data_IF_373756651596
#
_entry.id   IF_373756651596
#
_cell.length_a   1.000
_cell.length_b   1.000
_cell.length_c   1.000
_cell.angle_alpha   90.00
_cell.angle_beta   90.00
_cell.angle_gamma   90.00
#
_symmetry.space_group_name_H-M   'P 1'
#
loop_
_entity.id
_entity.type
_entity.pdbx_description
1 polymer ?
#
# COMPACT_ATOMS: atom_id res chain seq x y z
N UNK A 1 -12.59 13.77 13.40
CA UNK A 1 -11.50 13.28 12.46
C UNK A 1 -11.24 12.04 12.27
N UNK A 2 -12.68 11.19 12.63
CA UNK A 2 -12.70 9.29 12.30
C UNK A 2 -13.47 9.11 11.73
N UNK A 3 -14.35 10.02 11.20
CA UNK A 3 -15.06 9.24 9.93
C UNK A 3 -14.38 9.14 8.88
N UNK A 4 -13.12 9.34 8.42
CA UNK A 4 -12.66 9.16 6.97
C UNK A 4 -12.15 7.82 7.23
N UNK A 5 -11.48 7.33 8.24
CA UNK A 5 -11.06 5.44 8.65
C UNK A 5 -12.21 5.19 7.63
N UNK A 6 -13.55 5.10 7.73
CA UNK A 6 -14.50 4.26 7.67
C UNK A 6 -15.02 4.87 6.05
N UNK A 7 -14.36 5.78 5.68
CA UNK A 7 -15.11 5.95 4.42
C UNK A 7 -13.90 5.37 3.40
N UNK A 8 -15.08 5.45 2.15
CA UNK A 8 -13.96 5.28 0.93
C UNK A 8 -13.02 6.51 0.14
N UNK A 9 -11.95 6.35 0.10
CA UNK A 9 -11.32 7.69 -0.23
C UNK A 9 -11.85 8.14 -1.65
N UNK A 10 -12.04 7.30 -2.57
CA UNK A 10 -12.64 7.18 -4.04
C UNK A 10 -13.71 8.26 -3.81
N UNK A 11 -14.96 8.19 -2.63
CA UNK A 11 -15.59 9.03 -2.75
C UNK A 11 -15.50 10.10 -1.95
N UNK A 12 -14.36 9.97 -1.30
CA UNK A 12 -14.70 11.93 -0.65
C UNK A 12 -14.46 12.93 -1.39
N UNK A 13 -14.98 13.75 -1.28
CA UNK A 13 -15.41 15.27 -1.97
C UNK A 13 -13.96 15.84 -1.12
N UNK A 14 -13.29 16.71 -1.72
CA UNK A 14 -11.86 17.06 -1.03
C UNK A 14 -10.75 16.62 -0.39
N UNK A 15 -10.52 15.20 -1.55
CA UNK A 15 -9.02 14.90 -1.03
C UNK A 15 -8.06 14.98 -2.03
N UNK A 16 -6.89 15.94 -2.13
CA UNK A 16 -5.82 15.94 -2.83
C UNK A 16 -4.83 14.90 -3.03
N UNK A 17 -5.00 14.47 -4.80
CA UNK A 17 -4.37 13.16 -4.89
C UNK A 17 -3.08 13.65 -5.15
N UNK A 18 -2.08 12.73 -4.63
CA UNK A 18 -0.78 12.52 -5.02
C UNK A 18 0.05 11.86 -5.08
N UNK A 19 -0.78 10.08 -5.29
CA UNK A 19 0.43 9.45 -6.10
C UNK A 19 0.59 9.39 -7.46
N UNK A 20 -0.33 10.06 -8.73
CA UNK A 20 -0.28 10.30 -9.79
C UNK A 20 1.19 11.15 -9.72
N UNK A 21 1.51 12.39 -8.44
CA UNK A 21 2.62 12.97 -9.05
C UNK A 21 3.46 12.54 -8.51
N UNK A 22 3.75 11.49 -7.69
CA UNK A 22 4.77 10.73 -7.15
C UNK A 22 4.97 9.75 -8.34
N UNK A 23 4.53 9.31 -8.98
CA UNK A 23 4.90 8.23 -9.73
C UNK A 23 5.86 9.19 -11.01
N UNK A 24 6.89 8.43 -11.16
CA UNK A 24 8.17 9.14 -11.93
C UNK A 24 9.61 8.62 -11.32
N UNK A 25 10.52 9.22 -12.04
CA UNK A 25 12.18 8.68 -11.73
C UNK A 25 12.06 9.59 -10.45
N UNK A 26 12.77 9.29 -9.27
CA UNK A 26 13.37 10.12 -8.43
C UNK A 26 11.86 10.93 -7.50
N UNK A 27 11.07 10.56 -7.38
CA UNK A 27 9.83 11.14 -6.72
C UNK A 27 9.60 10.47 -5.32
N UNK A 28 9.02 10.84 -4.57
CA UNK A 28 8.81 10.23 -3.43
C UNK A 28 7.54 10.43 -2.61
N UNK A 29 6.66 9.15 -1.84
CA UNK A 29 5.63 9.64 -1.30
C UNK A 29 6.23 10.73 -0.37
N UNK A 30 5.28 12.09 -0.15
CA UNK A 30 5.79 12.41 1.00
C UNK A 30 4.66 11.83 2.50
N UNK A 31 5.68 12.24 3.86
CA UNK A 31 5.32 11.18 5.28
C UNK A 31 3.98 12.21 5.52
N UNK A 32 3.38 11.75 6.22
CA UNK A 32 2.00 12.25 6.13
C UNK A 32 0.95 11.59 5.28
N UNK A 33 1.27 11.24 3.79
CA UNK A 33 0.56 10.82 3.29
C UNK A 33 -0.47 9.59 3.87
N UNK A 34 -1.81 9.43 3.58
CA UNK A 34 -3.19 8.62 3.58
C UNK A 34 -3.30 7.64 2.38
N UNK A 35 -3.00 6.01 2.32
CA UNK A 35 -3.04 5.30 1.87
C UNK A 35 -4.05 4.39 1.73
N UNK A 36 -5.20 4.08 1.11
CA UNK A 36 -6.11 2.93 0.98
C UNK A 36 -5.64 1.56 0.23
N UNK A 37 -5.64 0.72 0.86
CA UNK A 37 -5.65 -0.45 0.58
C UNK A 37 -7.16 -0.70 -0.16
N UNK A 38 -6.61 -1.18 -1.75
CA UNK A 38 -7.58 -2.02 -2.35
C UNK A 38 -7.41 -3.11 -2.30
N UNK A 39 -6.52 -4.11 -2.51
CA UNK A 39 -5.93 -5.11 -2.25
C UNK A 39 -4.72 -5.79 -1.88
N UNK A 40 -4.44 -6.65 -1.40
CA UNK A 40 -2.77 -7.36 -1.03
C UNK A 40 -2.90 -8.80 -1.13
N UNK A 41 -1.75 -9.15 -2.39
CA UNK A 41 -1.73 -10.65 -2.87
C UNK A 41 -0.07 -10.72 -2.39
N UNK A 42 -0.26 -11.89 -2.18
CA UNK A 42 1.45 -12.30 -1.87
C UNK A 42 1.89 -12.66 -3.28
N UNK A 43 3.07 -12.56 -3.82
CA UNK A 43 3.81 -12.42 -4.98
C UNK A 43 5.31 -13.55 -4.45
N UNK A 44 5.27 -13.94 -3.36
CA UNK A 44 6.34 -15.42 -3.17
C UNK A 44 6.24 -16.67 -3.84
N UNK A 45 4.65 -16.55 -4.30
CA UNK A 45 4.11 -18.08 -4.81
C UNK A 45 3.34 -17.50 -6.10
N UNK A 46 3.25 -18.76 -7.29
CA UNK A 46 2.08 -18.60 -7.52
C UNK A 46 1.00 -19.11 -7.22
N UNK A 47 -0.39 -18.37 -7.77
CA UNK A 47 -1.81 -18.51 -6.97
C UNK A 47 -2.31 -20.00 -7.61
N UNK A 48 -1.48 -20.70 -7.77
CA UNK A 48 -2.04 -22.49 -7.95
C UNK A 48 -1.08 -23.58 -7.27
N UNK A 49 -0.11 -23.16 -6.76
CA UNK A 49 0.23 -24.01 -5.80
C UNK A 49 -0.41 -23.98 -4.74
N UNK A 50 -0.51 -25.22 -3.84
CA UNK A 50 -0.74 -25.09 -2.41
C UNK A 50 0.24 -24.46 -1.32
N UNK A 51 0.36 -23.62 -0.33
CA UNK A 51 1.28 -23.59 0.56
C UNK A 51 1.67 -24.59 1.13
N UNK A 52 2.41 -25.19 1.07
CA UNK A 52 4.07 -26.42 1.95
C UNK A 52 4.99 -25.30 2.00
N UNK A 53 4.83 -23.67 2.63
CA UNK A 53 6.44 -23.10 2.59
C UNK A 53 5.71 -22.50 3.75
N UNK A 54 6.69 -21.79 4.46
CA UNK A 54 7.07 -21.51 5.84
C UNK A 54 5.87 -20.04 5.44
N UNK A 55 4.99 -19.64 6.25
CA UNK A 55 4.20 -18.61 6.64
C UNK A 55 4.87 -17.48 6.86
N UNK A 56 5.82 -17.26 6.93
CA UNK A 56 6.53 -16.20 7.86
C UNK A 56 7.29 -15.38 7.07
N UNK A 57 7.84 -15.82 6.03
CA UNK A 57 8.66 -15.00 4.65
C UNK A 57 7.89 -14.75 3.23
N UNK A 58 6.96 -14.25 3.24
CA UNK A 58 6.23 -13.59 2.02
C UNK A 58 6.13 -12.14 2.01
N UNK A 59 6.97 -12.01 0.41
CA UNK A 59 6.59 -10.45 -0.52
C UNK A 59 5.13 -10.20 -0.69
N UNK A 60 4.75 -9.18 0.17
CA UNK A 60 3.18 -8.89 -0.19
C UNK A 60 3.51 -7.63 -1.16
N UNK A 61 2.43 -7.43 -2.05
CA UNK A 61 2.11 -6.42 -3.14
C UNK A 61 0.58 -6.19 -2.46
N UNK A 62 0.59 -5.00 -2.29
CA UNK A 62 -0.63 -3.90 -1.90
C UNK A 62 -1.03 -3.06 -3.16
N UNK A 63 -2.04 -3.27 -3.39
CA UNK A 63 -3.01 -2.09 -4.68
C UNK A 63 -3.32 -1.22 -3.66
N UNK A 64 -3.06 0.12 -3.74
CA UNK A 64 -3.73 1.28 -2.86
C UNK A 64 -4.00 2.40 -3.96
N UNK A 65 -4.76 2.89 -3.22
CA UNK A 65 -4.99 4.59 -3.96
C UNK A 65 -5.26 5.74 -2.55
N UNK A 66 -4.61 6.73 -3.11
CA UNK A 66 -5.24 8.21 -2.83
C UNK A 66 -6.34 8.61 -3.12
N UNK A 67 -7.16 7.63 -3.33
CA UNK A 67 -8.71 8.78 -3.80
C UNK A 67 -8.95 8.65 -5.37
N UNK A 68 -7.96 8.94 -6.08
CA UNK A 68 -7.98 9.33 -7.69
C UNK A 68 -7.32 8.43 -7.89
N UNK A 69 -6.13 7.91 -7.68
CA UNK A 69 -5.10 7.20 -8.33
C UNK A 69 -4.22 6.00 -7.81
N UNK A 70 -4.17 5.31 -7.88
CA UNK A 70 -3.28 3.48 -7.96
C UNK A 70 -2.37 3.90 -7.97
N UNK A 71 -1.59 3.33 -7.07
CA UNK A 71 -0.05 2.98 -6.90
C UNK A 71 0.09 1.49 -6.35
N UNK A 72 1.31 0.69 -6.32
CA UNK A 72 1.66 -0.51 -5.93
C UNK A 72 2.76 -0.56 -4.97
N UNK A 73 2.39 -1.24 -4.19
CA UNK A 73 3.69 -0.94 -2.66
C UNK A 73 4.02 -2.64 -2.71
N UNK A 74 5.53 -2.96 -2.55
CA UNK A 74 5.76 -4.08 -2.34
C UNK A 74 6.39 -3.94 -0.73
N UNK A 75 6.33 -4.89 -0.08
CA UNK A 75 6.34 -4.96 1.39
C UNK A 75 7.39 -6.76 1.29
N UNK A 76 8.48 -6.62 1.63
CA UNK A 76 9.70 -7.59 1.55
C UNK A 76 9.66 -8.25 2.40
N UNK A 77 10.03 -7.51 3.77
CA UNK A 77 10.00 -7.77 5.08
C UNK A 77 8.63 -7.77 5.71
N UNK A 78 8.16 -8.27 5.86
CA UNK A 78 6.22 -8.58 6.21
C UNK A 78 6.33 -7.75 7.61
N UNK A 79 5.52 -6.54 7.40
CA UNK A 79 5.21 -5.64 8.34
C UNK A 79 4.19 -6.00 9.34
N UNK A 80 4.23 -5.90 11.17
CA UNK A 80 3.49 -5.87 11.91
C UNK A 80 2.01 -5.36 11.45
N UNK A 81 0.91 -5.93 11.48
CA UNK A 81 -0.15 -5.11 11.30
C UNK A 81 -0.87 -5.58 10.18
N UNK A 82 -0.09 -5.49 8.95
CA UNK A 82 -0.45 -5.92 7.71
C UNK A 82 -0.27 -7.63 7.03
N UNK A 83 -1.38 -7.76 6.59
CA UNK A 83 -1.05 -9.40 6.64
C UNK A 83 -2.12 -9.62 5.37
N UNK A 84 -1.99 -10.94 4.67
CA UNK A 84 -3.36 -11.37 3.57
C UNK A 84 -4.40 -11.02 3.80
N UNK A 85 -4.74 -11.08 5.30
CA UNK A 85 -6.33 -11.29 5.92
C UNK A 85 -6.82 -9.51 6.05
N UNK A 86 -5.48 -8.31 5.75
CA UNK A 86 -5.77 -7.35 6.32
C UNK A 86 -7.16 -6.96 5.20
N UNK A 87 -8.30 -6.10 5.65
CA UNK A 87 -9.16 -6.31 5.16
C UNK A 87 -9.25 -5.07 3.92
N UNK A 88 -9.63 -4.48 2.48
CA UNK A 88 -9.69 -3.86 1.69
C UNK A 88 -10.33 -2.46 2.23
N UNK A 89 -10.11 -1.27 1.90
CA UNK A 89 -10.97 -0.42 2.79
C UNK A 89 -9.65 0.23 3.41
N UNK A 90 -9.28 -0.22 4.35
CA UNK A 90 -7.90 -0.44 5.09
C UNK A 90 -7.35 0.70 5.34
N UNK A 91 -6.93 1.87 5.80
CA UNK A 91 -6.25 3.04 5.69
C UNK A 91 -4.89 2.57 6.52
N UNK A 92 -3.46 3.58 5.42
CA UNK A 92 -2.52 3.42 6.01
C UNK A 92 -1.44 4.54 5.97
N UNK A 93 -1.00 4.82 6.84
CA UNK A 93 -0.18 5.97 7.06
C UNK A 93 1.48 6.22 6.62
N UNK A 94 1.93 6.56 5.79
CA UNK A 94 3.01 6.92 5.76
C UNK A 94 4.04 7.93 6.74
N UNK A 95 5.31 7.33 7.47
CA UNK A 95 5.65 8.03 8.53
C UNK A 95 7.11 8.56 7.85
N UNK A 96 7.44 8.32 6.94
CA UNK A 96 8.95 8.62 6.02
C UNK A 96 8.28 8.72 4.78
N UNK A 97 9.78 9.47 4.20
CA UNK A 97 9.33 9.58 2.96
C UNK A 97 9.95 8.28 2.35
N UNK A 98 8.98 8.22 1.12
CA UNK A 98 9.09 6.97 0.25
C UNK A 98 9.10 7.03 -1.11
N UNK A 99 10.71 6.43 -1.32
CA UNK A 99 11.13 6.64 -3.27
C UNK A 99 10.08 5.82 -3.90
N UNK A 100 9.79 6.34 -5.43
CA UNK A 100 8.53 5.61 -6.03
C UNK A 100 9.52 5.55 -6.92
N UNK A 101 9.69 4.06 -7.90
CA UNK A 101 9.97 3.86 -9.10
C UNK A 101 9.34 3.80 -10.08
N UNK A 102 8.93 4.29 -10.80
CA UNK A 102 7.51 4.41 -11.88
C UNK A 102 6.16 4.29 -11.06
N UNK A 103 5.85 3.76 -11.28
CA UNK A 103 4.53 3.11 -10.02
C UNK A 103 4.68 2.18 -8.85
N UNK A 104 5.62 1.96 -8.70
CA UNK A 104 6.03 0.63 -7.91
C UNK A 104 6.88 1.54 -6.67
N UNK A 105 6.67 1.16 -5.58
CA UNK A 105 7.69 1.67 -3.87
C UNK A 105 7.23 0.56 -3.10
N UNK A 106 8.35 0.72 -2.40
CA UNK A 106 8.55 -1.10 -1.31
C UNK A 106 8.71 0.16 -0.16
N UNK A 107 7.78 -0.45 0.83
CA UNK A 107 7.20 -0.68 2.27
C UNK A 107 8.31 -1.29 3.05
N UNK A 108 8.67 -0.52 3.98
CA UNK A 108 9.22 -1.33 5.08
C UNK A 108 8.75 -1.32 6.88
N UNK A 109 8.84 -1.38 7.68
CA UNK A 109 8.76 -1.00 8.89
C UNK A 109 9.03 0.51 9.75
N UNK A 110 10.10 1.26 8.64
CA UNK A 110 9.82 2.14 9.00
C UNK A 110 9.57 3.51 7.91
N UNK A 111 8.73 3.19 7.39
CA UNK A 111 7.93 4.17 6.52
C UNK A 111 6.45 4.15 6.51
#
# INVERSE_FOLDING_TARGET
MDSILHEDLVTVEDITPFLKQCVGKGKEIPPGSILQIQQITNISFPTYDKPSYDLEKHTLKLTVTDGNSQGYALIPDGCPGLSLNTAPGTKMRITQPVPVQGSLFVLTRNN
#
